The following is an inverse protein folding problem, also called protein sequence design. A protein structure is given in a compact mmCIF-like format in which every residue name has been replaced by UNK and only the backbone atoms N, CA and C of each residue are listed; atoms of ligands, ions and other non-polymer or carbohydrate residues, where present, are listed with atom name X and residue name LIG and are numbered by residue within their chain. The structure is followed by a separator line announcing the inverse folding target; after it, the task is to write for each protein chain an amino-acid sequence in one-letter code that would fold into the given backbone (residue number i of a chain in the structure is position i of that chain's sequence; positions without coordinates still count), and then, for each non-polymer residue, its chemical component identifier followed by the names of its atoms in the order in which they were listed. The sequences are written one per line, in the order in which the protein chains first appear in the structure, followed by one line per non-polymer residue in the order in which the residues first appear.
data_IF_716834022225
#
_entry.id   IF_716834022225
#
_cell.length_a   1.000
_cell.length_b   1.000
_cell.length_c   1.000
_cell.angle_alpha   90.00
_cell.angle_beta   90.00
_cell.angle_gamma   90.00
#
_symmetry.space_group_name_H-M   'P 1'
#
loop_
_entity.id
_entity.type
_entity.pdbx_description
1 polymer ?
#
# COMPACT_ATOMS: atom_id res chain seq x y z
N UNK A 1 -2.01 -18.93 37.82
CA UNK A 1 -1.84 -20.24 36.92
C UNK A 1 -2.95 -19.90 35.49
N UNK A 2 -2.79 -19.03 34.56
CA UNK A 2 -3.64 -18.57 33.71
C UNK A 2 -3.87 -19.76 32.83
N UNK A 3 -4.91 -20.71 32.32
CA UNK A 3 -5.24 -21.24 31.41
C UNK A 3 -6.15 -20.46 30.38
N UNK A 4 -5.23 -20.24 29.10
CA UNK A 4 -5.79 -19.69 28.27
C UNK A 4 -6.73 -21.09 27.52
N UNK A 5 -8.11 -20.92 27.37
CA UNK A 5 -8.85 -21.61 26.75
C UNK A 5 -8.68 -21.73 25.03
N UNK A 6 -7.43 -22.00 24.65
CA UNK A 6 -7.59 -22.24 23.18
C UNK A 6 -8.91 -22.70 22.59
N UNK A 7 -9.86 -22.65 21.85
CA UNK A 7 -10.60 -23.29 21.02
C UNK A 7 -9.91 -23.08 19.53
N UNK A 8 -9.34 -24.32 19.61
CA UNK A 8 -9.25 -24.63 17.67
C UNK A 8 -10.04 -25.06 17.02
N UNK A 9 -10.85 -24.21 16.72
CA UNK A 9 -12.02 -24.61 15.35
C UNK A 9 -11.47 -25.26 13.81
N UNK A 10 -11.49 -26.57 13.75
CA UNK A 10 -10.95 -27.41 12.65
C UNK A 10 -11.39 -27.45 11.52
N UNK A 11 -10.83 -26.86 10.44
CA UNK A 11 -11.50 -26.81 8.94
C UNK A 11 -11.67 -28.21 8.26
N UNK A 12 -12.88 -28.38 7.62
CA UNK A 12 -13.22 -29.16 7.29
C UNK A 12 -12.77 -28.93 5.62
N UNK A 13 -12.07 -30.01 4.82
CA UNK A 13 -10.89 -30.03 3.91
C UNK A 13 -12.01 -30.08 2.24
N UNK A 14 -12.45 -28.58 1.40
CA UNK A 14 -12.01 -29.23 0.03
C UNK A 14 -11.63 -28.10 -0.75
N UNK A 15 -10.31 -28.70 -1.27
CA UNK A 15 -9.13 -27.82 -2.11
C UNK A 15 -8.95 -26.10 -2.14
N UNK A 16 -7.73 -25.98 -1.76
CA UNK A 16 -6.44 -25.16 -2.00
C UNK A 16 -6.61 -23.75 -1.19
N UNK A 17 -7.36 -23.78 -0.86
CA UNK A 17 -7.20 -22.81 0.52
C UNK A 17 -6.90 -22.78 2.38
N UNK A 18 -5.76 -21.80 2.41
CA UNK A 18 -5.69 -22.24 3.81
C UNK A 18 -6.16 -21.06 4.45
N UNK A 19 -6.95 -21.48 5.65
CA UNK A 19 -7.56 -20.64 6.76
C UNK A 19 -7.31 -20.65 8.04
N UNK A 20 -7.09 -19.90 8.28
CA UNK A 20 -7.16 -19.76 10.11
C UNK A 20 -7.51 -18.12 10.91
N UNK A 21 -8.64 -18.55 11.55
CA UNK A 21 -9.58 -17.89 12.35
C UNK A 21 -8.95 -17.95 14.36
N UNK A 22 -8.94 -17.18 14.62
CA UNK A 22 -8.49 -17.06 16.27
C UNK A 22 -9.50 -15.80 16.87
N UNK A 23 -10.23 -16.29 18.01
CA UNK A 23 -11.11 -15.36 18.40
C UNK A 23 -10.36 -15.32 20.37
N UNK A 24 -10.39 -14.24 20.92
CA UNK A 24 -10.18 -14.56 22.45
C UNK A 24 -11.13 -13.24 22.64
N UNK A 25 -11.45 -13.41 23.89
CA UNK A 25 -12.03 -13.20 24.89
C UNK A 25 -11.37 -12.68 26.23
N UNK A 26 -11.63 -11.58 26.42
CA UNK A 26 -10.87 -10.77 27.69
C UNK A 26 -11.46 -11.35 28.53
N UNK A 27 -10.97 -10.50 30.24
CA UNK A 27 -11.53 -11.42 31.51
C UNK A 27 -12.81 -10.21 31.61
N UNK A 28 -12.57 -9.23 31.01
CA UNK A 28 -13.49 -8.05 31.24
C UNK A 28 -14.86 -8.26 30.13
N UNK A 29 -14.91 -8.77 29.47
CA UNK A 29 -16.39 -9.77 28.27
C UNK A 29 -15.77 -8.54 27.07
N UNK A 30 -14.50 -8.56 26.68
CA UNK A 30 -14.07 -7.67 25.10
C UNK A 30 -14.37 -8.59 24.43
N UNK A 31 -14.46 -8.81 23.42
CA UNK A 31 -13.66 -9.74 22.11
C UNK A 31 -13.12 -9.08 21.43
N UNK A 32 -11.85 -10.42 20.43
CA UNK A 32 -10.79 -9.90 19.43
C UNK A 32 -11.43 -11.31 18.64
N UNK A 33 -11.57 -11.22 17.66
CA UNK A 33 -11.72 -12.32 16.37
C UNK A 33 -11.21 -11.92 15.17
N UNK A 34 -9.99 -12.44 14.04
CA UNK A 34 -9.65 -12.42 13.22
C UNK A 34 -9.45 -13.68 12.38
N UNK A 35 -9.42 -13.31 11.01
CA UNK A 35 -9.56 -14.63 9.70
C UNK A 35 -8.44 -14.06 9.01
N UNK A 36 -7.42 -15.01 8.45
CA UNK A 36 -6.88 -15.14 7.48
C UNK A 36 -6.93 -16.13 6.50
N UNK A 37 -6.88 -15.95 4.96
CA UNK A 37 -7.55 -16.79 4.02
C UNK A 37 -5.88 -16.60 2.76
N UNK A 38 -5.76 -17.70 2.55
CA UNK A 38 -4.68 -17.93 0.99
C UNK A 38 -5.20 -18.26 0.24
N UNK A 39 -5.74 -18.11 -0.97
CA UNK A 39 -6.40 -18.32 -2.38
C UNK A 39 -5.03 -18.57 -3.23
N UNK A 40 -4.37 -19.14 -3.39
CA UNK A 40 -3.14 -18.91 -4.63
C UNK A 40 -2.26 -18.04 -4.36
N UNK A 41 -2.06 -16.74 -5.05
CA UNK A 41 -1.44 -15.70 -4.97
C UNK A 41 -2.04 -15.01 -3.91
N UNK A 42 -3.14 -14.70 -3.32
CA UNK A 42 -3.77 -13.84 -2.63
C UNK A 42 -3.88 -14.21 -1.02
N UNK A 43 -3.50 -13.63 -0.41
CA UNK A 43 -3.98 -13.70 0.72
C UNK A 43 -4.95 -12.36 1.37
N UNK A 44 -5.85 -12.80 1.84
CA UNK A 44 -6.74 -11.68 2.73
C UNK A 44 -6.85 -12.16 4.25
N UNK A 45 -7.14 -11.02 4.93
CA UNK A 45 -7.78 -11.24 6.39
C UNK A 45 -8.72 -9.91 6.61
N UNK A 46 -9.44 -10.63 7.49
CA UNK A 46 -10.59 -9.67 8.48
C UNK A 46 -10.57 -9.75 10.01
N UNK A 47 -10.44 -8.37 10.72
CA UNK A 47 -10.97 -8.93 11.99
C UNK A 47 -11.83 -7.96 12.50
N UNK A 48 -12.30 -7.94 14.18
CA UNK A 48 -13.00 -7.35 14.68
C UNK A 48 -12.61 -7.48 16.26
N UNK A 49 -12.55 -6.28 16.97
CA UNK A 49 -12.40 -6.25 18.20
C UNK A 49 -14.03 -5.22 18.65
N UNK A 50 -14.40 -5.87 19.73
CA UNK A 50 -15.34 -4.98 20.60
C UNK A 50 -14.92 -5.43 22.39
N UNK A 51 -15.16 -3.97 22.22
CA UNK A 51 -14.98 -3.37 23.82
C UNK A 51 -16.03 -4.43 24.80
N UNK A 52 -15.48 -4.23 25.93
CA UNK A 52 -16.23 -4.48 26.68
C UNK A 52 -18.12 -4.06 26.77
N UNK A 53 -18.11 -2.22 26.35
CA UNK A 53 -18.96 -1.35 26.26
C UNK A 53 -19.38 -1.34 24.95
N UNK A 54 -19.19 -2.48 23.82
CA UNK A 54 -19.91 -2.89 22.81
C UNK A 54 -19.25 -1.82 21.82
N UNK A 55 -18.51 -0.72 21.85
CA UNK A 55 -17.80 -0.08 20.63
C UNK A 55 -16.97 -1.42 20.07
N UNK A 56 -17.05 -1.79 18.79
CA UNK A 56 -16.32 -1.99 17.95
C UNK A 56 -15.40 -1.49 16.70
N UNK A 57 -14.53 -2.07 16.71
CA UNK A 57 -13.37 -1.76 15.43
C UNK A 57 -13.36 -3.15 14.64
N UNK A 58 -13.62 -2.55 13.19
CA UNK A 58 -13.41 -4.09 12.30
C UNK A 58 -12.32 -3.41 11.38
N UNK A 59 -12.07 -4.48 10.48
CA UNK A 59 -10.98 -3.90 9.52
C UNK A 59 -10.81 -5.25 8.80
N UNK A 60 -10.28 -5.23 7.14
CA UNK A 60 -9.80 -5.91 6.31
C UNK A 60 -9.06 -5.76 5.59
N UNK A 61 -7.93 -6.57 5.25
CA UNK A 61 -7.41 -6.07 3.74
C UNK A 61 -7.11 -7.70 2.96
N UNK A 62 -6.46 -7.55 1.65
CA UNK A 62 -6.14 -8.58 0.67
C UNK A 62 -4.98 -8.23 0.05
N UNK A 63 -4.16 -8.97 -0.22
CA UNK A 63 -2.56 -8.42 -1.35
C UNK A 63 -2.72 -9.74 -1.80
N UNK A 64 -3.00 -9.38 -3.39
CA UNK A 64 -3.07 -10.04 -4.55
C UNK A 64 -1.66 -10.06 -5.19
N UNK A 65 -0.55 -11.49 -5.62
CA UNK A 65 0.27 -11.31 -6.44
C UNK A 65 0.06 -11.57 -7.73
N UNK A 66 0.72 -10.68 -9.06
CA UNK A 66 0.29 -11.42 -10.35
C UNK A 66 2.08 -11.22 -10.83
N UNK A 67 2.50 -12.37 -12.15
CA UNK A 67 3.36 -12.22 -12.94
C UNK A 67 4.00 -10.75 -13.10
N UNK A 68 2.80 -9.82 -13.74
CA UNK A 68 3.42 -8.63 -13.99
C UNK A 68 3.06 -7.17 -12.48
N UNK A 69 3.21 -7.48 -11.29
CA UNK A 69 2.33 -6.82 -9.94
C UNK A 69 2.21 -7.73 -8.96
N UNK A 70 1.53 -6.55 -7.96
CA UNK A 70 0.83 -6.65 -7.01
C UNK A 70 -0.02 -5.75 -6.54
N UNK A 71 -1.45 -5.98 -6.22
CA UNK A 71 -2.26 -5.19 -5.65
C UNK A 71 -3.00 -5.54 -3.75
N UNK A 72 -3.52 -4.25 -3.48
CA UNK A 72 -3.82 -4.59 -2.31
C UNK A 72 -4.72 -3.18 -1.86
N UNK A 73 -5.47 -3.69 -1.13
CA UNK A 73 -6.72 -3.18 -0.34
C UNK A 73 -6.71 -3.44 1.09
N UNK A 74 -7.39 -2.54 1.90
CA UNK A 74 -7.53 -2.58 2.80
C UNK A 74 -8.79 -1.52 3.47
N UNK A 75 -9.37 -1.80 4.63
CA UNK A 75 -10.46 -0.51 5.31
C UNK A 75 -10.42 -0.88 6.64
N UNK A 76 -10.72 0.04 7.74
CA UNK A 76 -10.80 -0.28 9.25
C UNK A 76 -11.88 0.26 9.19
N UNK A 77 -12.84 0.34 9.77
CA UNK A 77 -14.37 0.73 10.33
C UNK A 77 -14.22 0.97 12.30
N UNK A 78 -14.19 2.31 12.40
CA UNK A 78 -14.28 2.67 13.74
C UNK A 78 -15.64 2.21 14.55
N UNK A 79 -16.15 2.21 15.82
CA UNK A 79 -16.77 2.19 16.61
C UNK A 79 -17.97 3.17 16.17
N UNK A 80 -18.12 3.96 15.77
CA UNK A 80 -18.93 5.48 15.14
C UNK A 80 -19.25 4.66 13.90
N UNK A 81 -18.53 4.15 13.18
CA UNK A 81 -19.32 3.66 11.96
C UNK A 81 -18.42 3.92 10.61
N UNK A 82 -17.01 5.04 10.73
CA UNK A 82 -16.84 6.05 10.19
C UNK A 82 -15.24 4.67 9.33
N UNK A 83 -15.38 5.22 8.02
CA UNK A 83 -14.25 3.41 7.68
C UNK A 83 -13.73 4.74 6.51
N UNK A 84 -12.36 4.37 6.90
CA UNK A 84 -10.61 3.90 6.22
C UNK A 84 -10.82 3.42 5.35
N UNK A 85 -10.15 3.46 4.03
CA UNK A 85 -10.21 2.99 3.08
C UNK A 85 -8.52 2.87 2.14
N UNK A 86 -8.01 1.60 2.04
CA UNK A 86 -6.67 2.31 1.54
C UNK A 86 -6.56 1.07 0.40
N UNK A 87 -5.96 1.78 -0.86
CA UNK A 87 -5.35 0.47 -1.74
C UNK A 87 -4.18 0.52 -2.45
N UNK A 88 -3.65 -0.21 -3.17
CA UNK A 88 -2.82 0.36 -3.78
C UNK A 88 -2.39 -0.79 -4.90
N UNK A 89 -1.41 -1.02 -5.96
CA UNK A 89 -0.85 -1.50 -7.45
C UNK A 89 0.76 -1.01 -7.10
N UNK A 90 1.56 -2.02 -7.75
CA UNK A 90 2.57 -1.84 -8.31
C UNK A 90 2.45 -2.62 -9.57
N UNK A 91 3.10 -2.32 -10.87
CA UNK A 91 3.06 -2.73 -12.00
C UNK A 91 4.53 -3.23 -12.54
N UNK A 92 4.69 -4.10 -13.11
CA UNK A 92 6.50 -4.41 -13.65
C UNK A 92 5.61 -4.34 -15.21
N UNK A 93 6.14 -2.95 -15.62
CA UNK A 93 5.75 -2.27 -17.35
C UNK A 93 6.54 -3.61 -18.37
N UNK A 94 7.93 -3.68 -17.83
CA UNK A 94 8.79 -4.88 -18.49
C UNK A 94 9.64 -3.48 -18.91
N UNK A 95 11.34 -3.93 -19.77
CA UNK A 95 12.08 -3.52 -19.72
C UNK A 95 12.95 -2.08 -18.59
N UNK A 96 12.99 -3.09 -17.49
CA UNK A 96 13.48 -2.24 -16.55
C UNK A 96 12.58 -1.33 -16.01
N UNK A 97 11.14 -1.17 -16.00
CA UNK A 97 10.44 0.00 -15.78
C UNK A 97 8.95 -0.93 -15.03
N UNK A 98 8.76 -0.13 -14.01
CA UNK A 98 7.66 -0.29 -12.37
C UNK A 98 6.86 0.80 -12.71
N UNK A 99 5.64 0.62 -12.18
CA UNK A 99 4.89 1.72 -11.86
C UNK A 99 4.33 1.39 -10.88
N UNK A 100 3.44 2.03 -10.11
CA UNK A 100 2.40 1.90 -8.47
C UNK A 100 2.11 2.79 -8.48
N UNK A 101 0.35 3.14 -8.00
CA UNK A 101 -0.51 4.05 -7.53
C UNK A 101 -1.40 3.84 -6.56
N UNK A 102 -1.70 4.79 -5.51
CA UNK A 102 -2.41 4.00 -4.29
C UNK A 102 -3.27 4.91 -4.05
N UNK A 103 -4.10 4.77 -3.03
CA UNK A 103 -4.98 5.70 -2.43
C UNK A 103 -5.47 5.35 -0.89
N UNK A 104 -5.60 6.70 -0.26
CA UNK A 104 -6.30 6.83 1.34
C UNK A 104 -7.34 7.09 1.44
N UNK A 105 -8.79 7.13 1.92
CA UNK A 105 -9.95 7.50 1.50
C UNK A 105 -10.31 7.93 3.17
N UNK A 106 -10.18 8.46 3.81
CA UNK A 106 -10.49 8.73 5.34
C UNK A 106 -12.41 8.40 5.66
N UNK A 107 -12.70 8.48 6.90
CA UNK A 107 -13.97 8.46 6.55
C UNK A 107 -14.71 9.41 6.88
N UNK A 108 -14.01 10.54 6.63
CA UNK A 108 -14.84 12.36 6.25
C UNK A 108 -15.31 12.01 4.20
N UNK A 109 -14.64 10.86 3.73
CA UNK A 109 -14.71 10.72 2.40
C UNK A 109 -13.17 11.68 1.39
N UNK A 110 -12.59 12.29 2.47
CA UNK A 110 -11.05 12.91 1.64
C UNK A 110 -10.38 12.25 1.19
N UNK A 111 -10.23 11.98 0.16
CA UNK A 111 -8.99 10.96 -0.29
C UNK A 111 -7.81 11.95 -0.68
N UNK A 112 -6.70 11.22 -0.41
CA UNK A 112 -5.13 11.29 -1.01
C UNK A 112 -5.10 10.17 -1.74
N UNK A 113 -4.42 10.39 -3.20
CA UNK A 113 -3.76 9.49 -3.95
C UNK A 113 -2.81 9.92 -4.43
N UNK A 114 -1.92 8.80 -4.87
CA UNK A 114 -0.57 9.25 -5.63
C UNK A 114 -0.17 8.04 -6.55
N UNK A 115 1.20 8.69 -7.51
CA UNK A 115 1.24 7.61 -8.53
C UNK A 115 2.57 7.74 -8.87
N UNK A 116 3.45 6.92 -9.21
CA UNK A 116 4.62 7.23 -9.84
C UNK A 116 5.11 5.77 -10.86
N UNK A 117 6.32 6.18 -11.70
CA UNK A 117 6.52 5.15 -12.50
C UNK A 117 8.82 5.65 -12.15
N UNK A 118 9.46 4.71 -12.51
CA UNK A 118 10.69 4.51 -12.23
C UNK A 118 11.11 3.21 -13.87
N UNK A 119 12.31 3.83 -14.36
CA UNK A 119 12.60 3.05 -15.64
C UNK A 119 14.54 3.25 -15.35
N UNK A 120 14.83 1.79 -15.31
CA UNK A 120 16.19 1.83 -16.01
C UNK A 120 16.75 0.76 -16.85
N UNK A 121 17.45 1.74 -17.37
CA UNK A 121 18.11 1.09 -18.74
C UNK A 121 19.84 1.48 -18.18
N UNK A 122 20.04 0.57 -19.49
CA UNK A 122 21.82 0.57 -19.17
C UNK A 122 22.15 2.00 -19.29
N UNK A 123 22.01 2.90 -19.87
CA UNK A 123 22.18 4.61 -20.06
C UNK A 123 21.70 5.09 -18.66
N UNK A 124 20.83 5.04 -18.04
CA UNK A 124 20.42 5.78 -16.53
C UNK A 124 18.99 5.15 -16.05
N UNK A 125 18.77 6.29 -15.75
CA UNK A 125 17.47 5.29 -14.81
C UNK A 125 16.77 6.98 -14.50
N UNK A 126 15.19 6.72 -14.95
CA UNK A 126 14.25 8.08 -14.34
C UNK A 126 13.50 7.61 -13.95
N UNK A 127 12.52 9.22 -13.14
CA UNK A 127 11.34 8.68 -12.75
C UNK A 127 10.90 9.51 -12.30
N UNK A 128 9.34 9.26 -12.31
CA UNK A 128 8.31 10.57 -12.33
C UNK A 128 7.19 10.10 -10.87
N UNK A 129 6.45 10.88 -10.18
CA UNK A 129 5.79 10.99 -9.57
C UNK A 129 4.47 11.94 -9.02
N UNK A 130 3.47 11.79 -8.40
CA UNK A 130 2.60 12.75 -8.34
C UNK A 130 1.54 12.59 -7.16
N UNK A 131 0.85 13.35 -6.38
CA UNK A 131 0.27 13.21 -5.11
C UNK A 131 -0.77 13.82 -5.32
N UNK A 132 -1.86 13.57 -5.09
CA UNK A 132 -3.34 14.59 -5.24
C UNK A 132 -3.95 14.36 -3.33
N UNK A 133 -3.87 15.82 -3.27
CA UNK A 133 -4.66 15.89 -1.98
C UNK A 133 -6.26 15.99 -2.10
N UNK A 134 -7.27 15.66 -0.94
CA UNK A 134 -8.47 16.26 -0.81
C UNK A 134 -8.88 16.79 -1.58
N UNK A 135 -8.32 18.07 -1.91
CA UNK A 135 -8.89 19.89 -2.40
C UNK A 135 -8.44 19.01 -3.71
N UNK A 136 -7.78 18.50 -3.94
CA UNK A 136 -7.77 18.02 -5.52
C UNK A 136 -6.32 18.67 -6.13
N UNK A 137 -5.66 19.36 -5.49
CA UNK A 137 -4.15 19.85 -5.68
C UNK A 137 -3.32 18.73 -5.94
N UNK A 138 -2.52 19.01 -6.61
CA UNK A 138 -1.32 17.77 -7.65
C UNK A 138 -0.45 18.52 -6.97
N UNK A 139 0.58 17.55 -6.35
CA UNK A 139 2.17 17.79 -6.39
C UNK A 139 2.96 17.14 -7.11
N UNK A 140 3.83 17.15 -8.05
CA UNK A 140 4.85 15.85 -9.28
C UNK A 140 6.04 16.52 -8.99
N UNK A 141 6.40 15.61 -9.05
CA UNK A 141 8.22 15.15 -9.12
C UNK A 141 8.51 14.33 -10.25
N UNK A 142 9.68 14.81 -11.07
CA UNK A 142 10.33 13.52 -11.98
C UNK A 142 11.94 14.16 -11.76
N UNK A 143 12.58 12.94 -12.35
CA UNK A 143 14.18 13.33 -12.26
C UNK A 143 14.82 12.27 -13.28
N UNK A 144 15.76 12.39 -13.61
CA UNK A 144 16.93 11.38 -14.49
C UNK A 144 18.43 11.61 -13.84
N UNK A 145 18.85 10.30 -14.41
CA UNK A 145 20.68 10.54 -13.91
C UNK A 145 20.47 9.52 -15.48
N UNK A 146 21.72 10.33 -16.63
CA UNK A 146 22.09 9.61 -17.48
C UNK A 146 23.86 9.58 -17.55
N UNK A 147 24.15 8.18 -17.75
CA UNK A 147 25.15 8.15 -18.10
C UNK A 147 25.43 8.60 -19.35
N UNK A 148 27.13 9.77 -19.50
CA UNK A 148 27.21 9.93 -20.73
C UNK A 148 28.48 9.22 -21.29
N UNK A 149 28.41 9.02 -22.43
CA UNK A 149 29.56 8.40 -23.10
C UNK A 149 31.13 9.08 -23.11
N UNK A 150 31.73 10.24 -22.36
CA UNK A 150 32.00 10.78 -21.83
C UNK A 150 33.12 9.88 -20.62
N UNK A 151 32.06 9.53 -19.84
CA UNK A 151 32.71 8.77 -18.65
C UNK A 151 31.81 9.98 -17.46
N UNK A 152 31.22 10.97 -18.10
CA UNK A 152 30.63 11.72 -16.82
C UNK A 152 29.13 11.11 -16.56
N UNK A 153 28.18 11.54 -15.65
CA UNK A 153 26.67 11.43 -15.68
C UNK A 153 26.02 12.67 -14.92
N UNK A 154 25.12 13.04 -15.73
CA UNK A 154 23.89 14.55 -15.67
C UNK A 154 22.83 13.57 -14.79
N UNK A 155 23.09 14.26 -14.20
CA UNK A 155 21.41 14.27 -13.00
C UNK A 155 20.56 15.78 -13.05
N UNK A 156 19.11 15.27 -13.18
CA UNK A 156 18.32 16.41 -13.46
C UNK A 156 16.67 16.10 -12.39
N UNK A 157 16.31 16.98 -12.05
CA UNK A 157 15.12 17.28 -11.26
C UNK A 157 14.27 17.95 -11.47
N UNK A 158 12.63 17.75 -11.36
CA UNK A 158 11.80 18.58 -11.42
C UNK A 158 10.88 18.44 -10.67
N UNK A 159 10.37 19.65 -9.82
CA UNK A 159 9.16 19.80 -8.80
C UNK A 159 8.41 20.35 -9.16
N UNK A 160 6.97 20.08 -9.24
CA UNK A 160 5.65 21.20 -9.81
C UNK A 160 4.93 21.32 -8.49
N UNK A 161 4.35 22.25 -7.48
CA UNK A 161 3.44 21.89 -6.72
C UNK A 161 2.50 22.35 -7.15
N UNK A 162 1.45 22.20 -6.03
CA UNK A 162 -0.30 22.55 -6.97
C UNK A 162 -0.14 23.87 -6.77
N UNK A 163 0.18 24.78 -6.87
CA UNK A 163 0.07 25.89 -7.04
C UNK A 163 0.49 25.86 -8.48
N UNK A 164 1.16 24.85 -9.17
CA UNK A 164 1.56 24.84 -10.51
C UNK A 164 3.17 26.12 -10.71
N UNK A 165 3.80 26.08 -9.63
CA UNK A 165 5.36 26.70 -9.49
C UNK A 165 6.59 25.71 -9.41
N UNK A 166 6.98 25.77 -10.34
CA UNK A 166 7.96 24.49 -10.48
C UNK A 166 8.94 25.17 -10.49
N UNK A 167 9.97 23.98 -9.77
CA UNK A 167 11.79 24.21 -9.74
C UNK A 167 12.12 23.06 -10.25
N UNK A 168 13.18 23.35 -10.70
CA UNK A 168 14.11 22.28 -11.40
C UNK A 168 15.95 22.51 -10.98
N UNK A 169 16.69 21.37 -11.13
CA UNK A 169 18.15 21.79 -11.02
C UNK A 169 18.39 20.31 -12.08
N UNK A 170 20.06 20.66 -12.44
CA UNK A 170 20.80 19.51 -13.08
C UNK A 170 22.03 19.87 -12.45
N UNK A 171 22.76 18.59 -12.17
CA UNK A 171 24.33 18.65 -12.13
C UNK A 171 24.72 17.81 -12.85
N UNK A 172 25.92 17.56 -13.21
CA UNK A 172 26.78 16.77 -13.93
C UNK A 172 28.59 16.70 -13.07
N UNK A 173 28.49 15.24 -12.82
CA UNK A 173 29.21 14.67 -12.37
C UNK A 173 29.91 14.00 -13.08
N UNK A 174 31.65 14.41 -13.20
CA UNK A 174 33.10 14.20 -13.41
C UNK A 174 33.51 12.78 -13.11
N UNK A 175 34.18 11.45 -13.74
CA UNK A 175 34.92 11.15 -12.78
C UNK A 175 36.45 11.92 -12.63
N UNK A 176 37.05 11.51 -11.51
CA UNK A 176 38.31 11.86 -10.60
C UNK A 176 38.89 10.97 -11.58
#
# INVERSE_FOLDING_TARGET
MNRFTLLCATACFLATTAFAQQTVTGARGGTATGTASRNRNTVSGSGSATSANGATVSGNGSVSRTRTGTSESGSVTGPKGGTTTASGTTTNNGGGSHSGQGSVTGANGNTVSGQGTVTSTSTGTSGSGSVTGPKGGTTSASGSNTRNGNGTSTATGTVTGAGGRTKSATKTYTPH
#
